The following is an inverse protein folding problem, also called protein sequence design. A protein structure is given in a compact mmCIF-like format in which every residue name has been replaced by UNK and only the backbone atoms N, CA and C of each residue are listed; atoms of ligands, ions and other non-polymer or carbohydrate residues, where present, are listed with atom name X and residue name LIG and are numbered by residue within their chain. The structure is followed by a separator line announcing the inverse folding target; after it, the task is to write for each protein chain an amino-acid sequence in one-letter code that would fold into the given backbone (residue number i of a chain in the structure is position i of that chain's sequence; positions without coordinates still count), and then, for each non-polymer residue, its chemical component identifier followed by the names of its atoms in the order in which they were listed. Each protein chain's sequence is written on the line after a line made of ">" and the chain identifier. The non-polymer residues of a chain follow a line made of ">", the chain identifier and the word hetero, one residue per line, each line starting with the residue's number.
data_IF_599132126951
#
_entry.id   IF_599132126951
#
_cell.length_a   1.000
_cell.length_b   1.000
_cell.length_c   1.000
_cell.angle_alpha   90.00
_cell.angle_beta   90.00
_cell.angle_gamma   90.00
#
_symmetry.space_group_name_H-M   'P 1'
#
loop_
_entity.id
_entity.type
_entity.pdbx_description
1 polymer ?
#
# COMPACT_ATOMS: atom_id res chain seq x y z
N UNK A 1 -1.65 -11.44 27.91
CA UNK A 1 -1.61 -10.42 26.44
C UNK A 1 -2.16 -10.83 25.18
N UNK A 2 -3.11 -10.70 24.96
CA UNK A 2 -3.34 -11.08 23.49
C UNK A 2 -2.14 -10.67 22.56
N UNK A 3 -1.84 -12.04 21.68
CA UNK A 3 -0.44 -11.78 20.56
C UNK A 3 -1.44 -10.36 19.65
N UNK A 4 -0.09 -10.21 19.35
CA UNK A 4 0.31 -8.73 18.21
C UNK A 4 0.32 -9.40 17.00
N UNK A 5 -0.75 -9.18 16.26
CA UNK A 5 -0.60 -10.12 14.96
C UNK A 5 0.98 -9.27 14.39
N UNK A 6 1.31 -10.29 13.51
CA UNK A 6 2.58 -10.31 12.54
C UNK A 6 2.15 -9.45 11.14
N UNK A 7 2.74 -8.21 11.15
CA UNK A 7 2.58 -7.51 9.63
C UNK A 7 4.22 -7.55 9.28
N UNK A 8 3.91 -8.11 7.96
CA UNK A 8 5.06 -7.97 6.73
C UNK A 8 5.22 -6.88 5.94
N UNK A 9 6.25 -6.38 6.06
CA UNK A 9 6.45 -5.10 5.48
C UNK A 9 7.66 -4.96 4.44
N UNK A 10 7.17 -4.84 3.14
CA UNK A 10 8.26 -4.72 2.05
C UNK A 10 9.20 -3.71 2.19
N UNK A 11 10.13 -4.06 1.10
CA UNK A 11 11.02 -3.07 1.11
C UNK A 11 12.14 -3.65 0.49
N UNK A 12 13.06 -2.16 -0.37
CA UNK A 12 14.57 -2.64 -0.95
C UNK A 12 15.44 -3.33 -0.29
N UNK A 13 15.96 -3.78 -0.23
CA UNK A 13 17.51 -4.41 0.08
C UNK A 13 18.12 -3.56 0.20
N UNK A 14 19.00 -2.88 1.27
CA UNK A 14 20.12 -1.99 2.48
C UNK A 14 19.41 -1.32 3.27
N UNK A 15 19.72 0.22 3.22
CA UNK A 15 19.29 0.84 4.38
C UNK A 15 18.19 1.85 4.16
N UNK A 16 17.43 1.67 4.37
CA UNK A 16 15.90 2.22 4.61
C UNK A 16 15.39 2.96 5.77
N UNK A 17 15.99 3.71 6.55
CA UNK A 17 15.68 3.99 8.21
C UNK A 17 14.22 5.09 7.90
N UNK A 18 14.47 5.63 7.56
CA UNK A 18 13.24 6.33 7.93
C UNK A 18 11.87 5.83 7.43
N UNK A 19 11.91 5.51 6.03
CA UNK A 19 10.35 4.80 5.96
C UNK A 19 9.98 3.33 6.58
N UNK A 20 11.06 2.47 6.40
CA UNK A 20 10.76 1.68 7.38
C UNK A 20 10.50 1.99 9.15
N UNK A 21 11.53 2.39 9.55
CA UNK A 21 10.75 3.17 11.44
C UNK A 21 9.79 3.86 11.12
N UNK A 22 9.20 4.78 10.34
CA UNK A 22 7.84 5.25 10.22
C UNK A 22 6.75 4.05 10.09
N UNK A 23 7.05 3.23 9.00
CA UNK A 23 5.96 2.39 8.95
C UNK A 23 6.17 1.32 10.16
N UNK A 24 7.34 0.87 10.64
CA UNK A 24 7.02 -0.01 11.76
C UNK A 24 6.77 0.45 12.94
N UNK A 25 6.54 1.91 13.40
CA UNK A 25 6.28 2.85 14.50
C UNK A 25 4.52 2.74 14.51
N UNK A 26 4.27 2.61 12.96
CA UNK A 26 2.47 3.46 12.48
C UNK A 26 1.89 1.71 12.71
N UNK A 27 2.43 0.28 12.36
CA UNK A 27 2.68 -0.62 12.82
C UNK A 27 2.22 -1.36 14.43
N UNK A 28 3.21 -0.63 15.18
CA UNK A 28 3.39 -0.96 16.54
C UNK A 28 1.93 -0.16 17.13
N UNK A 29 2.23 1.08 17.05
CA UNK A 29 1.14 2.31 17.42
C UNK A 29 -0.46 1.48 17.06
N UNK A 30 -0.59 0.92 16.04
CA UNK A 30 -1.98 -0.13 15.60
C UNK A 30 -1.99 -1.40 16.25
N UNK A 31 -1.14 -1.69 17.30
CA UNK A 31 -0.95 -2.89 17.76
C UNK A 31 -0.73 -4.14 17.23
N UNK A 32 0.23 -3.91 16.21
CA UNK A 32 0.70 -4.88 16.03
C UNK A 32 2.22 -4.89 16.07
N UNK A 33 2.68 -5.83 15.23
CA UNK A 33 4.63 -6.22 15.11
C UNK A 33 4.60 -6.01 13.83
N UNK A 34 5.26 -5.56 13.30
CA UNK A 34 6.05 -5.63 11.85
C UNK A 34 7.67 -6.11 11.56
N UNK A 35 7.82 -7.02 10.61
CA UNK A 35 8.60 -7.30 10.29
C UNK A 35 8.66 -7.03 8.80
N UNK A 36 10.40 -6.69 8.59
CA UNK A 36 10.60 -6.28 7.20
C UNK A 36 11.21 -7.47 6.38
N UNK A 37 10.64 -7.66 5.08
CA UNK A 37 10.84 -8.55 4.23
C UNK A 37 11.51 -7.55 2.92
N UNK A 38 12.82 -8.24 2.32
CA UNK A 38 13.42 -7.74 1.18
C UNK A 38 13.58 -8.55 0.61
N UNK A 39 14.37 -8.79 -0.80
CA UNK A 39 14.84 -9.80 -1.76
C UNK A 39 15.53 -10.47 -1.37
N UNK A 40 16.51 -10.15 -0.03
CA UNK A 40 17.74 -10.55 0.00
C UNK A 40 17.66 -11.47 1.26
N UNK A 41 16.78 -11.45 2.59
CA UNK A 41 16.01 -11.66 3.34
C UNK A 41 14.98 -12.82 3.83
N UNK A 42 14.59 -12.63 2.55
CA UNK A 42 13.15 -13.66 2.44
C UNK A 42 13.42 -14.69 2.38
N UNK A 43 12.53 -15.70 3.36
CA UNK A 43 12.93 -17.12 3.10
C UNK A 43 11.33 -17.34 3.00
N UNK A 44 10.92 -18.69 2.04
CA UNK A 44 10.03 -19.17 1.66
C UNK A 44 8.92 -19.40 2.94
N UNK A 45 9.86 -20.39 3.89
CA UNK A 45 8.64 -20.68 5.20
C UNK A 45 8.69 -19.38 6.02
N UNK A 46 8.94 -17.77 5.87
CA UNK A 46 8.35 -17.29 6.50
C UNK A 46 6.98 -16.68 6.01
N UNK A 47 6.50 -17.14 4.57
CA UNK A 47 4.66 -16.59 4.15
C UNK A 47 3.70 -17.24 5.53
N UNK A 48 4.18 -18.06 6.27
CA UNK A 48 3.02 -18.48 7.28
C UNK A 48 3.09 -17.94 8.58
N UNK A 49 4.27 -16.92 8.58
CA UNK A 49 4.15 -15.98 10.05
C UNK A 49 3.88 -14.64 9.79
N UNK A 50 2.85 -14.65 9.43
CA UNK A 50 2.36 -13.22 9.11
C UNK A 50 0.69 -12.85 8.99
N UNK A 51 0.11 -12.55 9.77
CA UNK A 51 -1.60 -12.11 9.41
C UNK A 51 -1.72 -10.98 8.55
N UNK A 52 -0.90 -10.42 7.82
CA UNK A 52 -1.05 -9.10 7.27
C UNK A 52 0.08 -8.37 6.50
N UNK A 53 -0.09 -8.25 5.24
CA UNK A 53 0.74 -7.39 4.57
C UNK A 53 0.83 -5.71 3.91
N UNK A 54 2.13 -5.48 4.40
CA UNK A 54 2.09 -3.62 3.83
C UNK A 54 2.93 -4.12 2.23
N UNK A 55 2.51 -3.79 1.35
CA UNK A 55 3.64 -3.27 0.53
C UNK A 55 3.84 -1.88 0.42
N UNK A 56 5.46 -1.60 0.74
CA UNK A 56 5.99 -0.58 0.66
C UNK A 56 6.12 0.54 0.10
N UNK A 57 6.25 1.68 -0.01
CA UNK A 57 6.79 2.67 -0.94
C UNK A 57 8.28 2.55 -1.46
N UNK A 58 8.38 3.31 -2.47
CA UNK A 58 10.02 3.58 -2.91
C UNK A 58 10.36 4.40 -4.29
N UNK A 59 10.49 3.66 -5.07
CA UNK A 59 11.34 3.68 -6.40
C UNK A 59 10.11 3.60 -7.21
N UNK A 60 10.33 4.32 -8.52
CA UNK A 60 9.51 3.15 -9.53
C UNK A 60 9.35 2.20 -9.90
N UNK A 61 8.11 1.91 -10.31
CA UNK A 61 7.84 0.32 -10.77
C UNK A 61 8.58 0.51 -12.31
N UNK A 62 8.79 -0.71 -12.59
CA UNK A 62 9.51 -1.29 -14.25
C UNK A 62 8.11 -0.99 -15.29
N UNK A 63 8.16 -0.18 -16.40
CA UNK A 63 6.93 0.03 -17.33
C UNK A 63 7.04 -1.47 -18.08
N UNK A 64 8.22 -2.29 -18.16
CA UNK A 64 7.63 -3.69 -18.83
C UNK A 64 6.74 -3.95 -18.32
N UNK A 65 6.65 -4.07 -16.83
CA UNK A 65 5.56 -4.67 -16.18
C UNK A 65 4.47 -4.77 -16.35
N UNK A 66 3.65 -3.38 -17.02
CA UNK A 66 2.84 -3.13 -17.34
C UNK A 66 2.25 -2.42 -18.89
N UNK A 67 3.38 -2.68 -19.59
CA UNK A 67 3.21 -2.13 -21.24
C UNK A 67 3.66 -0.89 -21.25
N UNK A 68 4.43 0.13 -20.91
CA UNK A 68 4.56 1.29 -20.82
C UNK A 68 6.51 1.08 -21.09
N UNK A 69 6.56 2.71 -21.42
CA UNK A 69 7.99 3.04 -21.58
C UNK A 69 8.38 3.57 -20.18
N UNK A 70 9.74 3.27 -19.75
CA UNK A 70 10.51 3.70 -18.77
C UNK A 70 11.50 5.29 -19.22
N UNK A 71 11.59 6.19 -18.15
CA UNK A 71 12.09 7.94 -18.82
C UNK A 71 13.15 7.34 -18.19
N UNK A 72 13.73 8.35 -18.76
CA UNK A 72 15.49 8.23 -18.24
C UNK A 72 15.74 8.29 -17.11
N UNK A 73 14.83 8.96 -16.12
CA UNK A 73 14.58 9.51 -14.85
C UNK A 73 14.33 8.17 -14.17
N UNK A 74 14.09 7.17 -14.41
CA UNK A 74 12.84 6.08 -13.57
C UNK A 74 13.91 5.22 -12.82
N UNK A 75 13.47 5.42 -11.77
CA UNK A 75 14.73 4.25 -11.06
C UNK A 75 13.98 3.33 -10.39
N UNK A 76 14.39 1.81 -11.37
CA UNK A 76 13.48 0.38 -11.41
C UNK A 76 14.52 0.00 -10.57
N UNK A 77 13.75 -0.79 -9.52
CA UNK A 77 14.75 -1.99 -8.76
C UNK A 77 14.05 -3.01 -8.77
N UNK A 78 14.23 -3.97 -10.31
CA UNK A 78 13.51 -4.89 -10.76
C UNK A 78 13.57 -6.42 -9.38
N UNK A 79 14.70 -6.66 -9.27
CA UNK A 79 14.94 -7.83 -7.60
C UNK A 79 13.18 -7.73 -6.87
N UNK A 80 13.29 -6.37 -6.46
CA UNK A 80 11.97 -6.05 -5.56
C UNK A 80 10.99 -5.99 -6.08
N UNK A 81 10.71 -5.71 -7.92
CA UNK A 81 9.56 -5.95 -8.11
C UNK A 81 8.84 -7.39 -8.45
N UNK A 82 9.79 -7.86 -8.28
CA UNK A 82 9.47 -9.92 -8.85
C UNK A 82 9.17 -10.03 -7.73
N UNK A 83 9.74 -9.63 -6.60
CA UNK A 83 9.70 -10.18 -5.18
C UNK A 83 8.05 -9.69 -4.38
N UNK A 84 7.79 -8.47 -4.58
CA UNK A 84 6.46 -7.88 -3.88
C UNK A 84 5.38 -8.46 -4.83
N UNK A 85 5.86 -8.78 -6.18
CA UNK A 85 4.46 -9.57 -7.12
C UNK A 85 4.72 -10.74 -7.09
N UNK A 86 5.28 -11.57 -6.08
CA UNK A 86 5.11 -12.66 -5.76
C UNK A 86 4.62 -12.48 -4.39
N UNK A 87 4.73 -11.88 -3.42
CA UNK A 87 4.46 -11.49 -2.12
C UNK A 87 2.39 -10.70 -2.41
N UNK A 88 2.47 -10.00 -3.47
CA UNK A 88 1.10 -9.69 -3.77
C UNK A 88 0.39 -11.31 -4.22
N UNK A 89 0.88 -11.61 -4.81
CA UNK A 89 -0.09 -13.14 -5.28
C UNK A 89 -0.38 -13.81 -4.28
N UNK A 90 0.42 -14.18 -3.60
CA UNK A 90 0.44 -15.05 -2.25
C UNK A 90 -0.87 -14.12 -0.97
N UNK A 91 -0.43 -13.22 -0.91
CA UNK A 91 -1.58 -12.39 -0.11
C UNK A 91 -3.25 -12.50 -0.93
N UNK A 92 -2.90 -12.56 -2.26
CA UNK A 92 -4.42 -12.87 -2.86
C UNK A 92 -5.09 -13.86 -2.37
N UNK A 93 -4.35 -15.16 -2.72
CA UNK A 93 -4.35 -16.52 -3.00
C UNK A 93 -4.95 -16.96 -1.51
N UNK A 94 -4.30 -16.20 -0.50
CA UNK A 94 -4.44 -16.63 1.18
C UNK A 94 -5.32 -15.85 1.85
N UNK A 95 -6.19 -14.92 0.71
CA UNK A 95 -6.86 -13.66 1.36
C UNK A 95 -6.20 -12.96 2.71
N UNK A 96 -5.08 -12.72 2.65
CA UNK A 96 -4.18 -11.80 3.73
C UNK A 96 -4.46 -10.19 3.49
N UNK A 97 -5.16 -9.80 4.69
CA UNK A 97 -4.93 -8.39 4.42
C UNK A 97 -3.68 -7.68 4.07
N UNK A 98 -4.06 -6.73 3.38
CA UNK A 98 -2.96 -6.11 2.19
C UNK A 98 -3.11 -4.74 1.95
N UNK A 99 -1.94 -3.99 2.70
CA UNK A 99 -1.80 -2.16 2.68
C UNK A 99 -0.92 -2.53 1.26
N UNK A 100 -1.18 -1.34 0.10
CA UNK A 100 -0.06 -0.91 -0.64
C UNK A 100 -0.24 0.72 -0.12
N UNK A 101 1.05 1.03 0.15
CA UNK A 101 1.31 2.78 0.23
C UNK A 101 2.50 2.78 -1.16
N UNK A 102 1.80 3.80 -1.65
CA UNK A 102 2.39 4.70 -3.14
C UNK A 102 3.12 4.05 -3.91
N UNK A 103 4.32 3.53 -4.44
CA UNK A 103 4.65 2.51 -4.89
C UNK A 103 4.20 1.55 -4.70
N UNK A 104 3.61 0.72 -3.71
CA UNK A 104 2.94 -0.76 -3.09
C UNK A 104 0.97 -0.71 -3.78
N UNK A 105 0.77 0.25 -3.93
CA UNK A 105 -0.20 0.57 -4.33
C UNK A 105 -0.61 0.56 -5.91
N UNK A 106 0.67 1.30 -6.17
CA UNK A 106 0.80 1.22 -7.62
C UNK A 106 1.16 -0.42 -8.57
N UNK A 107 1.96 -0.74 -7.67
CA UNK A 107 2.47 -2.22 -7.79
C UNK A 107 0.98 -3.76 -7.83
N UNK A 108 -0.07 -3.14 -7.03
CA UNK A 108 -0.88 -3.99 -6.56
C UNK A 108 -1.94 -4.17 -7.83
N UNK A 109 -1.89 -2.76 -8.63
CA UNK A 109 -2.67 -2.42 -9.41
C UNK A 109 -2.13 -3.18 -10.95
N UNK A 110 -0.76 -3.05 -10.96
CA UNK A 110 -0.24 -3.41 -12.04
C UNK A 110 -0.21 -4.94 -12.03
N UNK A 111 -0.20 -5.89 -10.92
CA UNK A 111 -0.26 -7.44 -10.52
C UNK A 111 -1.56 -7.47 -11.28
N UNK A 112 -2.82 -6.66 -11.04
CA UNK A 112 -4.16 -7.01 -11.31
C UNK A 112 -4.35 -7.02 -12.87
N UNK A 113 -3.13 -6.39 -13.64
CA UNK A 113 -3.30 -5.78 -14.99
C UNK A 113 -3.58 -5.20 -15.53
N UNK A 114 -3.70 -3.62 -14.02
CA UNK A 114 -3.88 -1.95 -14.47
C UNK A 114 -2.75 -1.56 -15.06
N UNK A 115 -2.62 -0.78 -14.95
CA UNK A 115 -1.27 0.47 -16.33
C UNK A 115 -0.89 1.63 -15.17
N UNK A 116 -0.08 2.18 -15.57
CA UNK A 116 0.44 3.51 -14.89
C UNK A 116 0.59 4.23 -15.81
N UNK A 117 0.06 5.91 -15.12
CA UNK A 117 1.09 6.91 -15.79
C UNK A 117 2.47 7.19 -15.78
N UNK A 118 3.25 7.02 -16.36
CA UNK A 118 4.80 7.14 -15.93
C UNK A 118 5.71 8.67 -15.64
N UNK A 119 4.29 9.53 -16.09
CA UNK A 119 4.62 11.24 -15.22
C UNK A 119 3.59 12.11 -15.57
N UNK A 120 3.13 12.22 -14.14
CA UNK A 120 1.81 13.09 -14.02
C UNK A 120 2.41 14.54 -13.60
N UNK A 121 3.29 14.80 -14.18
CA UNK A 121 3.69 16.36 -13.88
C UNK A 121 3.08 17.35 -15.44
N UNK A 122 2.42 16.74 -15.85
CA UNK A 122 2.12 17.63 -17.10
C UNK A 122 0.17 17.01 -16.56
N UNK A 123 -0.30 16.04 -16.13
CA UNK A 123 -1.52 16.39 -15.41
C UNK A 123 -2.09 16.87 -14.77
N UNK A 124 -1.50 17.72 -13.88
CA UNK A 124 -1.56 18.59 -12.78
C UNK A 124 -1.58 19.74 -13.22
N UNK A 125 -2.84 20.32 -13.03
CA UNK A 125 -3.39 21.74 -13.54
C UNK A 125 -3.60 22.33 -11.93
N UNK A 126 -4.57 21.82 -11.21
CA UNK A 126 -4.92 22.75 -9.89
C UNK A 126 -4.27 22.38 -8.77
N UNK A 127 -3.04 21.77 -8.81
CA UNK A 127 -2.23 21.55 -7.88
C UNK A 127 -0.26 21.30 -8.08
N UNK A 128 0.17 21.82 -7.23
CA UNK A 128 1.76 21.88 -7.69
C UNK A 128 2.48 20.15 -7.59
N UNK A 129 3.35 20.28 -8.32
CA UNK A 129 4.25 19.03 -8.75
C UNK A 129 5.14 18.69 -7.93
N UNK A 130 4.87 20.20 -6.64
CA UNK A 130 6.16 19.83 -5.47
C UNK A 130 6.10 18.46 -4.83
N UNK A 131 6.95 17.79 -4.57
CA UNK A 131 7.00 16.54 -3.71
C UNK A 131 7.20 16.96 -2.37
N UNK A 132 6.44 16.63 -1.37
CA UNK A 132 6.66 17.03 0.26
C UNK A 132 6.17 15.56 0.66
N UNK A 133 6.81 15.70 2.08
CA UNK A 133 6.60 14.89 2.77
C UNK A 133 5.06 15.36 3.63
N UNK A 134 4.91 16.85 3.78
CA UNK A 134 3.76 17.34 4.70
C UNK A 134 2.32 16.86 3.64
N UNK A 135 1.69 17.16 4.79
CA UNK A 135 0.10 17.00 3.93
C UNK A 135 -0.73 18.67 3.45
N UNK A 136 0.36 18.44 2.17
CA UNK A 136 -0.22 19.76 1.55
C UNK A 136 -1.37 19.53 0.33
N UNK A 137 -1.75 18.33 0.19
CA UNK A 137 -2.42 17.94 -0.82
C UNK A 137 -3.71 17.64 -0.30
N UNK A 138 -5.07 17.26 -1.01
CA UNK A 138 -5.98 17.05 -0.50
C UNK A 138 -6.48 15.44 -1.32
N UNK A 139 -6.93 14.60 -0.27
CA UNK A 139 -8.05 13.54 -1.43
C UNK A 139 -9.22 13.59 -0.81
N UNK A 140 -9.99 13.54 -2.26
CA UNK A 140 -11.47 13.76 -1.83
C UNK A 140 -11.98 11.85 -1.95
N UNK A 141 -13.06 11.72 -1.36
CA UNK A 141 -13.85 10.05 -1.20
C UNK A 141 -14.64 10.05 -2.66
N UNK A 142 -14.58 9.21 -3.42
CA UNK A 142 -15.41 8.88 -4.58
C UNK A 142 -16.27 8.02 -4.31
N UNK A 143 -16.30 7.21 -3.62
CA UNK A 143 -17.15 6.17 -3.28
C UNK A 143 -16.87 5.33 -1.63
N UNK A 144 -18.11 4.74 -0.90
CA UNK A 144 -18.04 4.15 0.10
C UNK A 144 -16.86 3.56 -0.08
N UNK A 145 -16.58 3.25 1.21
CA UNK A 145 -15.47 1.49 1.54
C UNK A 145 -14.78 1.48 2.28
N UNK A 146 -14.06 0.51 2.77
CA UNK A 146 -13.26 0.38 4.32
C UNK A 146 -12.10 1.27 4.53
N UNK A 147 -11.68 1.97 3.48
CA UNK A 147 -10.78 3.16 3.39
C UNK A 147 -11.41 4.82 4.52
N UNK A 148 -13.03 4.90 3.50
CA UNK A 148 -13.42 5.81 3.81
C UNK A 148 -14.07 5.59 5.20
N UNK A 149 -14.21 4.30 5.60
CA UNK A 149 -14.30 4.08 7.24
C UNK A 149 -13.39 3.89 8.06
N UNK A 150 -11.89 4.11 7.32
CA UNK A 150 -10.98 4.46 8.70
C UNK A 150 -10.93 5.82 8.23
N UNK A 151 -10.94 7.09 7.36
CA UNK A 151 -10.57 8.02 7.20
C UNK A 151 -11.79 9.15 7.87
N UNK A 152 -12.50 8.47 7.89
CA UNK A 152 -13.84 8.77 8.41
C UNK A 152 -14.32 10.94 8.02
N UNK A 153 -14.06 10.70 6.98
CA UNK A 153 -14.35 12.49 6.28
C UNK A 153 -14.40 12.04 4.49
N UNK A 154 -14.81 12.98 3.65
CA UNK A 154 -14.92 12.86 2.43
C UNK A 154 -14.45 13.45 2.57
N UNK A 155 -13.38 14.51 2.69
CA UNK A 155 -12.35 15.04 2.18
C UNK A 155 -10.82 15.07 3.68
N UNK A 156 -9.71 14.90 2.94
CA UNK A 156 -8.57 14.85 3.67
C UNK A 156 -7.30 15.44 3.56
N UNK A 157 -6.23 15.64 4.15
CA UNK A 157 -4.84 15.78 4.45
C UNK A 157 -4.21 15.02 3.54
N UNK A 158 -3.07 15.14 2.40
CA UNK A 158 -2.02 13.94 1.79
C UNK A 158 -1.11 14.68 2.14
N UNK A 159 0.26 13.66 1.85
CA UNK A 159 1.59 14.14 0.89
C UNK A 159 1.25 13.38 -0.09
N UNK A 160 2.94 13.96 -0.73
CA UNK A 160 2.76 13.61 -2.07
C UNK A 160 4.25 13.15 -2.77
N UNK A 161 4.70 12.10 -2.55
CA UNK A 161 5.87 11.99 -2.68
C UNK A 161 6.57 11.48 -4.45
N UNK A 162 5.35 11.05 -5.24
CA UNK A 162 5.46 10.35 -6.72
C UNK A 162 5.61 10.90 -7.53
N UNK A 163 5.66 10.36 -8.93
CA UNK A 163 5.51 11.50 -10.14
C UNK A 163 4.59 10.26 -10.75
N UNK A 164 4.71 8.77 -10.61
CA UNK A 164 3.94 7.92 -11.46
C UNK A 164 2.81 8.29 -10.56
N UNK A 165 1.54 7.50 -11.26
CA UNK A 165 0.58 7.30 -10.56
C UNK A 165 -0.67 6.05 -11.14
N UNK A 166 -1.71 5.57 -10.74
CA UNK A 166 -2.58 4.63 -11.66
C UNK A 166 -3.14 5.52 -12.66
N UNK A 167 -3.12 4.49 -13.55
CA UNK A 167 -4.15 5.00 -14.90
C UNK A 167 -5.02 4.18 -15.34
N UNK A 168 -4.85 2.84 -15.86
CA UNK A 168 -5.92 1.85 -16.01
C UNK A 168 -5.97 1.29 -14.49
N UNK A 169 -7.43 0.81 -14.08
CA UNK A 169 -7.23 0.18 -13.22
C UNK A 169 -7.01 -1.31 -13.07
N UNK A 170 -6.29 -2.10 -12.33
CA UNK A 170 -6.15 -3.37 -12.54
C UNK A 170 -8.28 -4.13 -11.78
N UNK A 171 -7.96 -5.32 -12.64
CA UNK A 171 -9.09 -6.33 -12.03
C UNK A 171 -9.61 -6.72 -11.17
N UNK A 172 -10.83 -6.27 -10.74
CA UNK A 172 -11.44 -6.73 -9.11
C UNK A 172 -11.11 -5.18 -8.55
N UNK A 173 -10.19 -4.00 -8.20
CA UNK A 173 -10.26 -3.26 -7.91
C UNK A 173 -11.55 -1.68 -8.35
N UNK A 174 -11.41 -1.12 -7.17
CA UNK A 174 -12.35 0.46 -7.01
C UNK A 174 -12.03 1.45 -6.54
N UNK A 175 -11.55 2.39 -7.45
CA UNK A 175 -11.37 3.66 -6.98
C UNK A 175 -12.47 4.20 -5.82
N UNK A 176 -11.60 4.36 -4.43
CA UNK A 176 -12.40 5.27 -3.60
C UNK A 176 -12.10 6.77 -3.33
N UNK A 177 -10.95 7.00 -3.70
CA UNK A 177 -10.05 8.30 -3.70
C UNK A 177 -9.72 9.20 -4.69
N UNK A 178 -9.97 10.19 -5.34
CA UNK A 178 -8.82 11.06 -5.99
C UNK A 178 -8.25 12.31 -5.28
N UNK A 179 -7.65 12.76 -6.07
CA UNK A 179 -7.00 14.11 -5.63
C UNK A 179 -7.62 15.44 -6.69
N UNK A 180 -7.28 16.68 -6.53
CA UNK A 180 -8.21 17.61 -7.08
C UNK A 180 -7.84 17.64 -8.26
N UNK A 181 -6.52 17.02 -9.07
CA UNK A 181 -6.53 16.80 -10.58
C UNK A 181 -7.15 15.73 -11.07
N UNK A 182 -7.69 14.96 -10.36
CA UNK A 182 -8.86 14.07 -10.27
C UNK A 182 -7.48 12.13 -11.10
N UNK A 183 -6.40 12.71 -9.92
CA UNK A 183 -5.61 11.51 -10.05
C UNK A 183 -6.13 10.60 -9.05
N UNK A 184 -5.92 9.25 -9.34
CA UNK A 184 -6.24 8.12 -8.20
C UNK A 184 -5.43 8.34 -7.28
N UNK A 185 -6.08 8.57 -5.55
CA UNK A 185 -5.28 8.52 -4.59
C UNK A 185 -5.89 7.09 -3.74
N UNK A 186 -6.73 6.57 -3.82
CA UNK A 186 -7.21 5.38 -3.52
C UNK A 186 -7.80 4.61 -3.95
N UNK A 187 -7.22 3.14 -4.01
CA UNK A 187 -7.98 2.13 -4.40
C UNK A 187 -8.72 0.70 -3.39
N UNK A 188 -9.16 -0.15 -3.62
CA UNK A 188 -9.69 -1.32 -2.15
C UNK A 188 -10.12 -2.00 -3.33
N UNK A 189 -10.11 -3.44 -3.43
CA UNK A 189 -10.30 -4.22 -3.95
C UNK A 189 -11.91 -4.86 -3.52
N UNK A 190 -13.31 -5.34 -4.56
CA UNK A 190 -14.71 -5.52 -4.72
C UNK A 190 -14.71 -6.54 -3.73
N UNK A 191 -13.99 -7.66 -3.91
CA UNK A 191 -13.82 -9.11 -3.38
C UNK A 191 -13.09 -9.48 -2.01
N UNK A 192 -11.88 -9.14 -2.39
CA UNK A 192 -10.90 -9.67 -1.45
C UNK A 192 -11.47 -8.84 0.18
N UNK A 193 -10.98 -9.72 1.23
CA UNK A 193 -11.44 -9.44 2.38
C UNK A 193 -11.30 -7.82 2.68
N UNK A 194 -9.38 -7.73 2.83
CA UNK A 194 -9.45 -6.43 2.78
C UNK A 194 -7.94 -5.87 1.76
N UNK A 195 -8.48 -5.40 0.74
CA UNK A 195 -7.31 -4.69 0.22
C UNK A 195 -7.52 -3.55 0.24
N UNK A 196 -6.52 -2.68 0.84
CA UNK A 196 -6.24 -0.86 0.35
C UNK A 196 -4.75 -1.00 -0.38
N UNK A 197 -5.03 0.32 -1.18
CA UNK A 197 -4.15 0.94 -1.47
C UNK A 197 -3.97 2.29 -1.72
N UNK A 198 -2.75 3.15 -1.05
CA UNK A 198 -3.14 4.54 -1.16
C UNK A 198 -1.68 4.84 -1.51
N UNK A 199 -1.88 5.91 -2.48
CA UNK A 199 -0.71 6.72 -3.45
C UNK A 199 0.23 7.67 -2.84
N UNK A 200 -0.45 7.95 -1.31
CA UNK A 200 0.00 8.98 -0.36
C UNK A 200 0.97 7.77 0.42
N UNK A 201 1.73 8.76 1.63
CA UNK A 201 2.39 8.06 2.47
C UNK A 201 2.04 8.07 4.10
N UNK A 202 1.13 7.42 4.54
CA UNK A 202 0.25 7.57 5.74
C UNK A 202 1.30 7.26 6.84
N UNK A 203 2.30 6.58 6.47
CA UNK A 203 3.14 6.13 7.97
C UNK A 203 4.03 7.78 8.57
N UNK A 204 4.37 8.61 6.89
CA UNK A 204 4.46 10.13 7.58
C UNK A 204 3.72 11.04 8.16
N UNK A 205 2.38 10.33 8.16
CA UNK A 205 1.71 11.52 8.46
C UNK A 205 0.70 10.58 10.27
N UNK A 206 1.74 9.69 10.80
CA UNK A 206 0.79 9.48 11.99
C UNK A 206 0.70 10.41 13.18
N UNK A 207 1.10 11.67 13.07
CA UNK A 207 0.98 12.55 14.07
C UNK A 207 -0.96 12.88 13.67
N UNK A 208 -1.33 12.35 12.68
CA UNK A 208 -2.77 12.79 12.38
C UNK A 208 -3.11 11.33 12.97
N UNK A 209 -4.96 11.63 13.08
CA UNK A 209 -5.80 10.43 13.73
C UNK A 209 -6.19 9.42 12.62
N UNK A 210 -6.52 10.39 11.82
CA UNK A 210 -7.16 9.64 10.44
C UNK A 210 -5.96 8.65 9.69
N UNK A 211 -4.83 9.04 9.71
CA UNK A 211 -4.06 8.57 8.93
C UNK A 211 -3.58 7.03 9.49
N UNK A 212 -3.20 7.12 11.42
CA UNK A 212 -3.38 5.91 11.92
C UNK A 212 -4.49 4.62 12.38
N UNK A 213 -5.43 5.55 11.78
CA UNK A 213 -6.74 4.59 11.55
C UNK A 213 -6.51 3.73 10.62
N UNK A 214 -5.96 3.58 9.47
CA UNK A 214 -5.68 3.23 7.60
C UNK A 214 -4.95 1.68 8.99
N UNK A 215 -3.56 1.76 9.61
CA UNK A 215 -3.07 0.93 10.22
C UNK A 215 -3.69 0.20 11.13
N UNK A 216 -4.52 0.81 12.19
CA UNK A 216 -5.48 0.28 12.84
C UNK A 216 -6.51 -1.15 12.38
N UNK A 217 -7.27 -0.35 11.50
CA UNK A 217 -8.49 -1.33 10.45
C UNK A 217 -7.20 -2.44 9.76
N UNK A 218 -5.96 -2.22 9.49
CA UNK A 218 -5.04 -3.59 8.33
C UNK A 218 -4.68 -4.28 10.09
N UNK A 219 -4.18 -4.15 11.08
CA UNK A 219 -4.55 -5.18 12.10
C UNK A 219 -5.27 -5.53 12.93
N UNK A 220 -6.79 -4.97 12.57
CA UNK A 220 -7.81 -5.67 13.07
C UNK A 220 -8.09 -6.56 12.47
N UNK A 221 -8.01 -6.45 10.93
CA UNK A 221 -8.52 -7.67 9.72
C UNK A 221 -7.43 -8.59 9.90
N UNK A 222 -5.82 -8.30 10.41
CA UNK A 222 -4.88 -9.68 10.45
C UNK A 222 -5.84 -10.00 12.18
N UNK A 223 -5.43 -9.65 13.23
CA UNK A 223 -6.29 -10.37 14.45
C UNK A 223 -7.86 -11.14 14.34
N UNK A 224 -8.44 -11.03 12.81
CA UNK A 224 -9.97 -11.98 12.64
C UNK A 224 -9.43 -12.77 11.96
N UNK A 225 -8.15 -12.67 11.09
CA UNK A 225 -8.27 -13.90 10.13
C UNK A 225 -7.45 -15.02 11.15
N UNK A 226 -6.63 -14.33 11.94
CA UNK A 226 -5.86 -15.44 12.91
C UNK A 226 -6.54 -16.11 13.54
N UNK A 227 -7.71 -15.86 14.21
CA UNK A 227 -9.52 -16.31 15.28
C UNK A 227 -9.36 -17.02 14.36
N UNK A 228 -9.95 -17.01 12.80
CA UNK A 228 -10.97 -17.58 12.43
C UNK A 228 -10.07 -19.20 12.09
N UNK A 229 -8.48 -19.17 11.70
CA UNK A 229 -7.64 -19.64 11.54
C UNK A 229 -7.24 -20.65 12.09
N UNK A 230 -7.41 -20.51 13.90
CA UNK A 230 -7.81 -21.15 15.14
C UNK A 230 -8.59 -22.09 15.19
N UNK A 231 -10.10 -21.41 14.79
CA UNK A 231 -11.44 -22.55 14.51
C UNK A 231 -11.99 -23.34 13.66
N UNK A 232 -10.74 -23.56 12.86
CA UNK A 232 -10.97 -24.66 12.10
C UNK A 232 -10.43 -25.72 12.49
N UNK A 233 -11.14 -27.00 12.42
CA UNK A 233 -10.73 -27.96 12.66
C UNK A 233 -9.54 -28.78 11.88
N UNK A 234 -8.13 -29.32 12.06
CA UNK A 234 -6.99 -29.94 11.53
C UNK A 234 -7.72 -31.19 11.23
N UNK A 235 -8.39 -31.17 9.84
CA UNK A 235 -8.93 -32.75 9.14
C UNK A 235 -7.75 -33.35 9.13
#
# INVERSE_FOLDING_TARGET
>A
MADRPVVAVTGPDGRYPIAWGATRLAVFLAGGTAVRLTPSNFREHQKERFQAIIIGGGSDIDAELYGGENTEHSRIDLERDLFETEMIGHALDTNLPILGICRGAQLINVVLGGSLFSDIRLLREQTSNRRTPFPRKTAIAESNGVLLDAIDSDQWRINSLHYQAIDRLGEGLKVVARDLDSLVQGVESISHRWLVGVQWHPEYLIYLKRQRRIFRHLVCRAREGAAESLKLPED
#
